data_IF_602097630633
#
_entry.id   IF_602097630633
#
_cell.length_a   1.000
_cell.length_b   1.000
_cell.length_c   1.000
_cell.angle_alpha   90.00
_cell.angle_beta   90.00
_cell.angle_gamma   90.00
#
_symmetry.space_group_name_H-M   'P 1'
#
loop_
_entity.id
_entity.type
_entity.pdbx_description
1 polymer ?
#
# COMPACT_ATOMS: atom_id res chain seq x y z
N UNK A 1 -17.88 38.79 -36.51
CA UNK A 1 -19.22 39.82 -35.73
C UNK A 1 -19.53 39.69 -34.76
N UNK A 2 -19.37 40.76 -34.14
CA UNK A 2 -19.49 41.04 -32.28
C UNK A 2 -18.58 40.46 -31.27
N UNK A 3 -17.86 40.94 -30.46
CA UNK A 3 -17.80 42.00 -29.99
C UNK A 3 -18.19 41.98 -28.64
N UNK A 4 -17.29 42.16 -27.71
CA UNK A 4 -16.96 42.72 -26.26
C UNK A 4 -18.05 42.78 -25.19
N UNK A 5 -17.25 42.63 -24.22
CA UNK A 5 -16.45 43.95 -22.89
C UNK A 5 -16.10 43.44 -21.92
N UNK A 6 -15.03 42.98 -21.48
CA UNK A 6 -14.56 44.09 -20.15
C UNK A 6 -15.12 44.57 -18.69
N UNK A 7 -14.87 44.29 -17.68
CA UNK A 7 -15.65 44.57 -16.49
C UNK A 7 -13.82 44.24 -15.57
N UNK A 8 -13.58 44.87 -15.09
CA UNK A 8 -12.39 45.22 -14.05
C UNK A 8 -12.98 45.37 -12.49
N UNK A 9 -12.81 44.75 -11.73
CA UNK A 9 -13.00 45.37 -10.53
C UNK A 9 -12.40 44.82 -8.90
N UNK A 10 -11.32 45.40 -8.60
CA UNK A 10 -10.30 44.92 -7.38
C UNK A 10 -11.24 45.42 -6.23
N UNK A 11 -11.54 44.63 -5.10
CA UNK A 11 -11.28 45.71 -3.81
C UNK A 11 -10.92 44.85 -2.51
N UNK A 12 -9.88 45.38 -2.68
CA UNK A 12 -9.07 45.04 -1.18
C UNK A 12 -10.03 45.58 0.13
N UNK A 13 -10.09 44.08 1.35
CA UNK A 13 -10.88 44.76 2.22
C UNK A 13 -10.01 44.46 3.17
N UNK A 14 -8.78 45.39 3.70
CA UNK A 14 -8.03 44.87 5.12
C UNK A 14 -9.52 45.41 6.17
N UNK A 15 -8.93 44.38 7.04
CA UNK A 15 -9.42 44.37 8.59
C UNK A 15 -8.30 44.79 9.20
N UNK A 16 -8.77 45.92 10.42
CA UNK A 16 -8.04 46.78 11.00
C UNK A 16 -8.46 45.99 12.47
N UNK A 17 -7.54 45.60 13.36
CA UNK A 17 -7.65 45.42 14.58
C UNK A 17 -7.48 46.86 15.47
N UNK A 18 -8.68 47.52 16.20
CA UNK A 18 -8.91 48.09 16.97
C UNK A 18 -8.78 47.45 18.85
N UNK A 19 -7.10 48.29 18.81
CA UNK A 19 -6.84 48.41 20.54
C UNK A 19 -8.40 49.34 21.38
N UNK A 20 -8.49 48.61 22.54
CA UNK A 20 -9.21 49.53 23.36
C UNK A 20 -8.26 49.09 24.89
N UNK A 21 -8.04 50.50 25.10
CA UNK A 21 -7.10 51.03 26.43
C UNK A 21 -8.37 51.11 27.38
N UNK A 22 -8.38 50.84 28.67
CA UNK A 22 -9.10 50.99 29.78
C UNK A 22 -7.94 52.03 30.99
N UNK A 23 -8.46 53.18 30.87
CA UNK A 23 -7.52 54.41 32.09
C UNK A 23 -8.46 54.10 33.14
N UNK A 24 -7.91 54.07 34.21
CA UNK A 24 -7.90 54.85 35.72
C UNK A 24 -9.19 55.46 36.21
N UNK A 25 -9.72 54.98 36.77
CA UNK A 25 -10.39 56.19 38.17
C UNK A 25 -9.64 55.81 39.40
N UNK A 26 -9.22 57.11 40.06
CA UNK A 26 -8.66 56.80 41.69
C UNK A 26 -9.67 58.01 42.07
N UNK A 27 -9.96 57.52 43.62
CA UNK A 27 -10.00 58.33 44.87
C UNK A 27 -11.22 58.14 45.25
N UNK A 28 -11.64 58.10 46.66
CA UNK A 28 -12.37 58.84 47.33
C UNK A 28 -11.82 58.32 48.81
N UNK A 29 -11.70 58.79 49.88
CA UNK A 29 -11.08 58.65 51.43
C UNK A 29 -12.46 58.49 52.40
N UNK A 30 -12.06 57.54 52.97
CA UNK A 30 -13.27 57.25 54.30
C UNK A 30 -12.22 56.15 55.42
N UNK A 31 -12.56 56.91 56.34
CA UNK A 31 -11.42 56.36 57.76
C UNK A 31 -12.57 56.21 58.26
N UNK A 32 -12.35 54.34 59.12
CA UNK A 32 -12.71 54.18 60.19
C UNK A 32 -11.94 52.81 60.75
N UNK A 33 -11.10 52.80 61.69
CA UNK A 33 -10.82 51.44 62.05
C UNK A 33 -11.65 50.95 63.10
N UNK A 34 -11.70 49.16 63.23
CA UNK A 34 -11.59 48.82 64.21
C UNK A 34 -10.48 47.19 64.46
N UNK A 35 -9.87 47.96 65.91
CA UNK A 35 -8.91 46.46 66.98
C UNK A 35 -9.16 44.71 65.99
N UNK A 36 -7.69 44.55 66.27
CA UNK A 36 -7.02 43.83 65.79
C UNK A 36 -7.62 42.99 67.37
N UNK A 37 -8.48 41.64 66.55
CA UNK A 37 -8.53 40.13 67.43
C UNK A 37 -7.64 39.12 66.80
N UNK A 38 -6.33 38.81 67.44
CA UNK A 38 -5.31 37.81 67.22
C UNK A 38 -6.33 36.55 67.21
N UNK A 39 -6.79 36.23 66.62
CA UNK A 39 -7.30 34.73 66.70
C UNK A 39 -6.55 33.66 66.23
N UNK A 40 -5.54 32.67 67.02
CA UNK A 40 -4.81 31.54 67.21
C UNK A 40 -4.42 30.83 65.62
N UNK A 41 -3.25 31.23 65.35
CA UNK A 41 -2.63 30.35 64.53
C UNK A 41 -2.56 28.84 63.96
N UNK A 42 -3.58 28.03 64.40
CA UNK A 42 -3.50 26.88 64.26
C UNK A 42 -5.15 26.34 63.27
N UNK A 43 -5.76 27.39 62.61
CA UNK A 43 -6.82 26.81 61.60
C UNK A 43 -6.10 26.73 60.34
N UNK A 44 -5.07 27.98 60.45
CA UNK A 44 -4.85 28.11 58.71
C UNK A 44 -4.02 27.58 58.59
N UNK A 45 -2.87 26.68 59.48
CA UNK A 45 -2.24 25.22 59.07
C UNK A 45 -3.19 24.15 58.40
N UNK A 46 -4.12 24.01 59.16
CA UNK A 46 -5.04 22.97 59.34
C UNK A 46 -6.00 23.14 57.90
N UNK A 47 -5.87 24.50 57.09
CA UNK A 47 -6.95 24.87 55.86
C UNK A 47 -6.10 24.51 54.49
N UNK A 48 -4.48 24.93 55.28
CA UNK A 48 -3.52 24.90 53.88
C UNK A 48 -3.20 23.12 53.77
N UNK A 49 -3.38 22.62 54.37
CA UNK A 49 -2.79 21.08 54.81
C UNK A 49 -4.25 20.28 54.02
N UNK A 50 -5.47 20.65 54.20
CA UNK A 50 -6.71 20.28 53.76
C UNK A 50 -6.66 20.43 52.06
N UNK A 51 -6.64 22.02 51.87
CA UNK A 51 -6.82 22.69 50.23
C UNK A 51 -5.10 21.87 49.47
N UNK A 52 -4.56 21.97 50.41
CA UNK A 52 -2.92 21.18 49.32
C UNK A 52 -3.07 19.36 49.17
N UNK A 53 -4.31 18.83 50.23
CA UNK A 53 -3.89 17.44 49.83
C UNK A 53 -4.95 17.26 48.61
N UNK A 54 -6.53 17.87 49.00
CA UNK A 54 -7.55 18.07 48.14
C UNK A 54 -6.78 18.27 46.42
N UNK A 55 -5.72 19.28 46.44
CA UNK A 55 -5.10 19.54 45.01
C UNK A 55 -4.08 18.31 44.41
N UNK A 56 -3.52 17.84 45.43
CA UNK A 56 -2.93 16.41 45.25
C UNK A 56 -3.21 15.83 44.49
N UNK A 57 -4.62 14.75 45.39
CA UNK A 57 -5.41 14.52 44.90
C UNK A 57 -6.04 14.53 43.74
N UNK A 58 -6.44 15.71 43.38
CA UNK A 58 -7.28 16.19 41.96
C UNK A 58 -6.35 15.81 40.54
N UNK A 59 -4.79 15.66 41.11
CA UNK A 59 -4.25 15.90 40.32
C UNK A 59 -3.61 14.69 39.33
N UNK A 60 -3.89 13.57 40.69
CA UNK A 60 -4.00 12.10 40.28
C UNK A 60 -4.95 11.23 39.44
N UNK A 61 -6.20 12.41 39.32
CA UNK A 61 -7.09 12.44 38.19
C UNK A 61 -6.91 11.99 37.08
N UNK A 62 -5.57 12.75 36.35
CA UNK A 62 -5.14 13.38 34.97
C UNK A 62 -4.94 11.89 33.92
N UNK A 63 -6.27 11.21 34.12
CA UNK A 63 -6.19 10.68 32.54
C UNK A 63 -5.22 9.35 32.56
N UNK A 64 -5.10 8.17 32.78
CA UNK A 64 -4.85 7.14 32.01
C UNK A 64 -6.33 6.99 31.37
N UNK A 65 -5.73 7.61 30.07
CA UNK A 65 -6.40 7.49 28.99
C UNK A 65 -6.21 5.53 29.00
N UNK A 66 -7.02 5.05 29.17
CA UNK A 66 -6.92 3.46 28.39
C UNK A 66 -6.64 3.79 27.05
N UNK A 67 -5.61 3.34 26.63
CA UNK A 67 -5.71 2.99 25.55
C UNK A 67 -6.24 1.80 24.72
N UNK A 68 -7.45 1.68 24.72
CA UNK A 68 -8.09 0.60 24.39
C UNK A 68 -7.11 -0.02 23.17
N UNK A 69 -6.81 -1.15 23.72
CA UNK A 69 -5.55 -1.80 22.74
C UNK A 69 -6.78 -2.45 21.50
N UNK A 70 -6.36 -1.90 20.70
CA UNK A 70 -6.66 -2.24 19.38
C UNK A 70 -6.77 -3.78 18.82
N UNK A 71 -8.05 -4.53 18.61
CA UNK A 71 -8.48 -5.92 18.38
C UNK A 71 -8.09 -5.77 16.75
N UNK A 72 -7.12 -6.42 16.42
CA UNK A 72 -7.66 -6.58 15.13
C UNK A 72 -7.33 -8.57 14.47
N UNK A 73 -8.25 -8.99 13.86
CA UNK A 73 -8.34 -9.98 13.67
C UNK A 73 -7.68 -10.37 12.18
N UNK A 74 -6.70 -11.33 11.99
CA UNK A 74 -6.41 -11.56 10.85
C UNK A 74 -6.82 -13.28 10.44
N UNK A 75 -7.43 -12.95 9.23
CA UNK A 75 -8.33 -14.16 8.94
C UNK A 75 -7.10 -14.26 7.54
N UNK A 76 -6.75 -15.62 7.87
CA UNK A 76 -5.59 -15.92 6.72
C UNK A 76 -6.54 -17.30 5.47
N UNK A 77 -6.28 -17.19 4.44
CA UNK A 77 -7.12 -18.22 3.18
C UNK A 77 -6.11 -19.69 3.63
N UNK A 78 -4.78 -19.96 4.45
CA UNK A 78 -4.41 -20.87 4.59
C UNK A 78 -2.65 -20.37 5.29
N UNK A 79 -2.23 -21.47 5.57
CA UNK A 79 -0.60 -21.32 6.19
C UNK A 79 -0.14 -21.53 5.34
N UNK A 80 0.69 -20.68 4.54
CA UNK A 80 2.08 -20.49 3.44
C UNK A 80 2.82 -19.78 3.92
N UNK A 81 4.21 -20.15 3.28
CA UNK A 81 5.12 -19.12 3.80
C UNK A 81 5.25 -17.61 3.48
N UNK A 82 4.64 -17.35 2.31
CA UNK A 82 4.04 -16.42 1.59
C UNK A 82 3.45 -15.12 2.43
N UNK A 83 2.51 -15.85 2.54
CA UNK A 83 1.00 -14.91 4.10
C UNK A 83 2.20 -15.33 5.49
N UNK A 84 2.89 -15.79 6.06
CA UNK A 84 3.46 -15.68 7.01
C UNK A 84 4.45 -14.38 6.83
N UNK A 85 4.92 -14.33 5.94
CA UNK A 85 6.04 -13.64 5.76
C UNK A 85 5.46 -11.93 5.54
N UNK A 86 4.03 -11.88 4.68
CA UNK A 86 3.23 -10.83 5.07
C UNK A 86 2.49 -10.09 6.03
N UNK A 87 2.33 -11.19 7.10
CA UNK A 87 1.87 -11.24 8.18
C UNK A 87 2.79 -10.85 9.37
N UNK A 88 3.95 -11.12 8.77
CA UNK A 88 5.25 -10.54 9.66
C UNK A 88 5.50 -9.09 9.53
N UNK A 89 5.41 -8.36 7.99
CA UNK A 89 5.46 -7.18 7.30
C UNK A 89 4.14 -6.56 8.16
N UNK A 90 3.01 -6.84 8.25
CA UNK A 90 1.54 -5.93 8.89
C UNK A 90 2.05 -5.99 10.57
N UNK A 91 2.48 -6.57 11.42
CA UNK A 91 2.62 -6.71 12.49
C UNK A 91 3.89 -6.07 13.02
N UNK A 92 4.79 -5.40 12.26
CA UNK A 92 5.60 -4.79 12.09
C UNK A 92 5.54 -3.69 12.15
N UNK A 93 4.41 -3.21 11.30
CA UNK A 93 4.26 -1.79 10.55
C UNK A 93 2.84 -1.07 10.84
N UNK A 94 1.95 -1.85 11.98
CA UNK A 94 0.58 -1.55 12.03
C UNK A 94 0.70 -0.91 13.56
N UNK A 95 -0.28 -0.62 14.13
CA UNK A 95 -0.63 0.07 15.00
C UNK A 95 0.07 -0.23 16.39
N UNK A 96 0.51 0.77 16.69
CA UNK A 96 1.44 0.31 18.12
C UNK A 96 0.54 -0.07 19.46
N UNK A 97 1.07 -1.19 19.79
CA UNK A 97 -0.15 -1.86 21.36
C UNK A 97 -1.05 -2.44 20.95
N UNK A 98 -1.48 -3.01 19.36
CA UNK A 98 -2.39 -3.61 19.03
C UNK A 98 -2.23 -5.13 19.21
N UNK A 99 -3.32 -5.75 19.29
CA UNK A 99 -3.23 -7.09 19.98
C UNK A 99 -3.64 -7.57 18.55
N UNK A 100 -2.82 -8.69 17.91
CA UNK A 100 -3.11 -9.46 16.90
C UNK A 100 -3.92 -10.91 17.15
N UNK A 101 -5.16 -11.51 16.53
CA UNK A 101 -5.73 -13.04 16.80
C UNK A 101 -5.60 -13.30 14.81
N UNK A 102 -4.89 -14.07 14.83
CA UNK A 102 -5.09 -15.25 13.82
C UNK A 102 -6.14 -16.50 14.01
N UNK A 103 -6.61 -16.46 12.94
CA UNK A 103 -7.44 -17.40 11.98
C UNK A 103 -7.43 -17.76 11.11
N UNK A 104 -7.60 -19.47 10.77
CA UNK A 104 -6.80 -20.09 9.67
C UNK A 104 -8.38 -20.80 9.19
N UNK A 105 -8.28 -20.19 7.42
CA UNK A 105 -9.71 -20.50 6.97
C UNK A 105 -8.96 -21.99 6.17
N UNK A 106 -7.88 -22.64 6.17
CA UNK A 106 -7.79 -24.18 5.63
C UNK A 106 -8.13 -24.11 4.59
N UNK A 107 -8.04 -23.37 3.40
CA UNK A 107 -8.76 -23.51 2.11
C UNK A 107 -9.79 -23.83 2.21
N UNK A 108 -10.72 -23.34 2.72
CA UNK A 108 -12.15 -23.63 2.91
C UNK A 108 -12.87 -22.45 3.07
N UNK A 109 -13.64 -22.18 2.09
CA UNK A 109 -14.80 -21.05 2.03
C UNK A 109 -15.76 -21.24 3.43
N UNK A 110 -16.51 -22.42 3.23
CA UNK A 110 -17.26 -22.10 4.62
C UNK A 110 -17.09 -22.04 5.88
N UNK A 111 -15.71 -22.91 6.19
CA UNK A 111 -15.16 -22.51 7.35
C UNK A 111 -14.84 -20.89 7.35
N UNK A 112 -14.40 -19.96 6.50
CA UNK A 112 -13.53 -18.98 6.23
C UNK A 112 -15.00 -18.07 6.91
N UNK A 113 -16.34 -18.38 5.94
CA UNK A 113 -17.60 -17.74 6.67
C UNK A 113 -17.96 -17.27 7.98
N UNK A 114 -18.12 -18.99 8.29
CA UNK A 114 -17.80 -19.42 10.45
C UNK A 114 -16.94 -18.70 10.50
N UNK A 115 -15.84 -18.43 10.32
CA UNK A 115 -14.83 -17.39 11.18
C UNK A 115 -15.45 -15.75 11.36
N UNK A 116 -15.45 -15.57 10.10
CA UNK A 116 -15.79 -13.97 9.50
C UNK A 116 -17.10 -13.84 10.45
N UNK A 117 -18.51 -14.15 10.34
CA UNK A 117 -19.23 -14.35 11.05
C UNK A 117 -19.20 -14.40 12.90
N UNK A 118 -18.24 -15.30 13.36
CA UNK A 118 -17.55 -14.76 14.63
C UNK A 118 -16.80 -13.48 14.82
N UNK A 119 -15.90 -13.05 14.27
CA UNK A 119 -15.19 -12.55 14.09
C UNK A 119 -16.26 -10.95 13.95
N UNK A 120 -17.36 -10.70 13.54
CA UNK A 120 -18.08 -9.77 13.28
C UNK A 120 -18.79 -9.39 14.78
N UNK A 121 -18.78 -10.48 15.86
CA UNK A 121 -19.64 -10.68 16.59
C UNK A 121 -18.91 -10.60 17.73
N UNK A 122 -17.25 -10.42 17.22
CA UNK A 122 -15.75 -9.77 17.94
C UNK A 122 -15.81 -8.41 18.61
N UNK A 123 -15.47 -8.14 19.34
CA UNK A 123 -14.41 -6.63 19.82
C UNK A 123 -13.19 -6.38 18.58
N UNK A 124 -13.54 -7.11 17.30
CA UNK A 124 -12.58 -6.82 16.25
C UNK A 124 -12.49 -5.02 15.84
N UNK A 125 -11.88 -4.74 15.60
CA UNK A 125 -11.75 -3.42 15.39
C UNK A 125 -11.05 -3.24 13.75
N UNK A 126 -10.78 -3.85 13.58
CA UNK A 126 -10.39 -3.87 12.29
C UNK A 126 -10.38 -5.84 11.99
N UNK A 127 -10.52 -5.79 10.68
CA UNK A 127 -10.05 -7.31 9.63
C UNK A 127 -9.33 -7.58 8.74
N UNK A 128 -7.68 -8.07 8.70
CA UNK A 128 -7.44 -7.99 7.86
C UNK A 128 -7.65 -9.37 7.33
N UNK A 129 -7.79 -9.37 5.78
CA UNK A 129 -7.90 -10.93 5.04
C UNK A 129 -6.93 -11.55 4.23
N UNK A 130 -6.59 -12.50 4.44
CA UNK A 130 -5.04 -12.51 3.71
C UNK A 130 -5.31 -13.60 2.44
N UNK A 131 -5.39 -13.23 1.37
CA UNK A 131 -5.62 -14.22 0.40
C UNK A 131 -7.36 -14.33 0.08
N UNK A 132 -7.29 -14.52 -1.00
CA UNK A 132 -8.55 -14.54 -2.19
C UNK A 132 -9.54 -15.22 -0.65
N UNK A 133 -9.55 -16.61 -0.72
CA UNK A 133 -10.91 -16.96 0.34
C UNK A 133 -11.05 -16.15 1.80
N UNK A 134 -10.44 -16.05 2.26
CA UNK A 134 -10.41 -14.82 3.75
C UNK A 134 -10.73 -13.80 2.96
N UNK A 135 -10.67 -13.10 1.89
CA UNK A 135 -11.41 -12.01 1.67
C UNK A 135 -12.85 -12.20 1.20
N UNK A 136 -13.04 -13.45 0.19
CA UNK A 136 -14.19 -13.34 0.26
C UNK A 136 -15.12 -13.57 1.22
N UNK A 137 -14.74 -14.60 2.21
CA UNK A 137 -15.57 -14.77 3.26
C UNK A 137 -16.05 -13.47 4.15
N UNK A 138 -14.72 -13.02 4.88
CA UNK A 138 -14.91 -11.50 5.19
C UNK A 138 -16.00 -10.57 4.54
N UNK A 139 -16.18 -10.23 2.81
CA UNK A 139 -16.81 -9.55 2.48
C UNK A 139 -18.18 -10.01 2.26
N UNK A 140 -18.16 -11.26 2.27
CA UNK A 140 -19.91 -11.40 2.28
C UNK A 140 -20.36 -11.64 3.73
N UNK A 141 -19.47 -11.87 5.06
CA UNK A 141 -19.82 -11.99 6.75
C UNK A 141 -20.09 -10.64 7.51
N UNK A 142 -18.85 -9.45 6.95
CA UNK A 142 -18.77 -8.65 7.79
C UNK A 142 -18.97 -7.40 7.18
N UNK A 143 -19.84 -6.79 7.75
CA UNK A 143 -20.59 -5.78 6.82
C UNK A 143 -20.02 -4.34 7.80
N UNK A 144 -19.88 -4.16 9.28
CA UNK A 144 -19.63 -2.85 9.97
C UNK A 144 -18.60 -2.79 10.72
N UNK A 145 -17.46 -3.58 10.15
CA UNK A 145 -16.25 -3.67 10.85
C UNK A 145 -15.05 -3.43 9.67
N UNK A 146 -14.15 -2.68 9.32
CA UNK A 146 -13.37 -2.35 8.50
C UNK A 146 -12.24 -3.57 7.83
N UNK A 147 -12.43 -4.14 6.67
CA UNK A 147 -11.91 -4.92 6.36
C UNK A 147 -10.58 -4.63 5.08
N UNK A 148 -9.35 -4.64 5.42
CA UNK A 148 -8.26 -4.63 4.55
C UNK A 148 -7.87 -5.84 4.40
N UNK A 149 -7.94 -6.22 2.77
CA UNK A 149 -7.12 -7.08 2.15
C UNK A 149 -5.85 -7.13 1.77
N UNK A 150 -4.97 -8.18 1.57
CA UNK A 150 -3.70 -8.22 1.45
C UNK A 150 -3.45 -10.05 0.52
N UNK A 151 -2.58 -10.01 -0.14
CA UNK A 151 -2.04 -11.08 -1.08
C UNK A 151 -3.23 -11.92 -1.54
N UNK A 152 -3.69 -11.03 -2.90
CA UNK A 152 -4.71 -11.06 -3.72
C UNK A 152 -4.13 -10.73 -4.99
N UNK A 153 -3.99 -11.20 -6.10
CA UNK A 153 -4.43 -11.12 -7.34
C UNK A 153 -5.24 -10.51 -8.23
N UNK A 154 -5.31 -9.61 -8.59
CA UNK A 154 -6.53 -9.02 -9.20
C UNK A 154 -7.98 -8.75 -8.37
N UNK A 155 -7.97 -7.97 -7.31
CA UNK A 155 -9.02 -8.42 -6.55
C UNK A 155 -10.58 -7.62 -6.76
N UNK A 156 -10.25 -6.67 -8.70
CA UNK A 156 -11.10 -6.28 -8.81
C UNK A 156 -12.03 -7.38 -10.20
N UNK A 157 -11.43 -8.59 -9.96
CA UNK A 157 -11.70 -9.56 -11.20
C UNK A 157 -12.70 -10.06 -10.04
N UNK A 158 -12.20 -10.65 -8.87
CA UNK A 158 -13.11 -11.38 -7.77
C UNK A 158 -14.43 -10.07 -7.21
N UNK A 159 -14.55 -9.14 -7.79
CA UNK A 159 -15.39 -8.52 -6.67
C UNK A 159 -15.06 -8.04 -5.60
N UNK A 160 -13.99 -7.85 -5.28
CA UNK A 160 -13.28 -6.98 -3.74
C UNK A 160 -13.68 -5.67 -3.39
N UNK A 161 -15.26 -5.77 -3.49
CA UNK A 161 -15.59 -4.47 -3.25
C UNK A 161 -16.33 -3.63 -2.22
N UNK A 162 -16.39 -3.25 -1.50
CA UNK A 162 -17.67 -3.00 -0.17
C UNK A 162 -17.70 -1.35 0.14
N UNK A 163 -18.31 -1.12 0.84
CA UNK A 163 -18.10 -0.06 1.56
C UNK A 163 -17.16 -0.08 2.73
N UNK A 164 -17.02 -1.02 3.52
CA UNK A 164 -16.09 -1.63 4.20
C UNK A 164 -14.75 -1.81 4.19
N UNK A 165 -14.85 -1.84 2.73
CA UNK A 165 -13.25 -3.03 2.44
C UNK A 165 -12.36 -2.25 1.36
N UNK A 166 -11.21 -2.21 1.63
CA UNK A 166 -10.45 -1.84 0.90
C UNK A 166 -8.71 -2.80 0.96
N UNK A 167 -7.83 -2.48 0.45
CA UNK A 167 -6.69 -3.40 0.37
C UNK A 167 -5.45 -3.02 0.10
N UNK A 168 -4.32 -3.92 -0.30
CA UNK A 168 -3.22 -3.72 -0.96
C UNK A 168 -3.20 -4.44 -2.15
N UNK A 169 -2.42 -3.76 -3.48
CA UNK A 169 -2.59 -4.48 -4.28
C UNK A 169 -1.15 -5.45 -4.76
N UNK A 170 -0.71 -5.94 -5.39
CA UNK A 170 0.17 -7.53 -5.54
C UNK A 170 0.92 -6.93 -6.78
N UNK A 171 0.02 -6.02 -7.62
CA UNK A 171 0.93 -5.73 -8.60
C UNK A 171 1.89 -4.91 -9.21
N UNK A 172 3.05 -5.09 -9.74
CA UNK A 172 3.30 -3.69 -9.99
C UNK A 172 3.03 -2.90 -11.07
N UNK A 173 2.30 -2.03 -10.32
CA UNK A 173 2.01 -0.99 -11.79
C UNK A 173 3.15 -0.95 -13.00
N UNK A 174 2.37 -0.72 -14.03
CA UNK A 174 3.09 -0.75 -15.35
C UNK A 174 3.96 -0.06 -15.86
N UNK A 175 3.81 1.49 -15.62
CA UNK A 175 4.43 3.01 -15.13
C UNK A 175 5.58 2.52 -14.38
N UNK A 176 5.66 2.11 -13.59
CA UNK A 176 6.77 1.94 -12.79
C UNK A 176 7.76 0.90 -12.74
N UNK A 177 7.25 -0.38 -13.69
CA UNK A 177 8.30 -1.34 -14.74
C UNK A 177 8.65 -0.85 -15.93
N UNK A 178 7.98 0.13 -16.44
CA UNK A 178 8.89 0.57 -17.50
C UNK A 178 10.07 1.98 -16.91
N UNK A 179 9.88 2.21 -16.07
CA UNK A 179 10.99 3.66 -14.98
C UNK A 179 11.99 2.63 -15.03
N UNK A 180 11.85 1.48 -14.00
CA UNK A 180 12.75 0.63 -13.83
C UNK A 180 13.56 0.37 -15.09
N UNK A 181 12.89 -0.65 -16.50
CA UNK A 181 13.28 -0.97 -17.56
C UNK A 181 13.96 -0.01 -18.05
N UNK A 182 13.71 1.28 -18.40
CA UNK A 182 14.66 2.70 -18.62
C UNK A 182 15.48 2.81 -17.89
N UNK A 183 15.56 2.65 -16.58
CA UNK A 183 16.85 3.21 -15.47
C UNK A 183 17.93 1.86 -16.03
N UNK A 184 17.84 0.46 -15.70
CA UNK A 184 18.60 -0.54 -16.01
C UNK A 184 18.91 -0.70 -17.55
N UNK A 185 18.33 -0.46 -18.49
CA UNK A 185 18.35 -0.49 -20.20
C UNK A 185 18.16 0.85 -20.73
N UNK A 186 18.91 1.89 -20.14
CA UNK A 186 18.50 3.14 -21.02
C UNK A 186 18.26 3.49 -22.23
N UNK A 187 18.86 2.75 -23.34
CA UNK A 187 18.91 2.35 -25.02
C UNK A 187 17.67 1.79 -25.38
N UNK A 188 17.01 1.06 -24.34
CA UNK A 188 16.17 0.03 -24.83
C UNK A 188 14.34 1.07 -25.13
N UNK A 189 14.47 1.16 -26.50
CA UNK A 189 12.98 1.42 -26.92
C UNK A 189 11.68 0.54 -27.65
N UNK A 190 11.98 -0.41 -27.87
CA UNK A 190 11.39 -1.55 -28.91
C UNK A 190 10.58 -3.03 -27.69
N UNK A 191 9.71 -2.80 -27.16
CA UNK A 191 9.34 -4.07 -26.52
C UNK A 191 8.48 -5.03 -26.86
N UNK A 192 8.28 -6.23 -26.54
CA UNK A 192 7.83 -7.71 -27.30
C UNK A 192 7.04 -7.95 -26.09
N UNK A 193 6.12 -8.61 -25.92
CA UNK A 193 5.23 -9.26 -25.62
C UNK A 193 4.56 -10.17 -26.40
N UNK A 194 3.88 -11.59 -25.92
CA UNK A 194 2.62 -12.74 -26.13
C UNK A 194 1.55 -12.54 -25.11
N UNK A 195 0.14 -12.55 -25.62
CA UNK A 195 -0.67 -12.28 -24.57
C UNK A 195 -1.61 -12.80 -25.77
N UNK A 196 -2.24 -13.15 -24.50
CA UNK A 196 -4.49 -13.70 -25.00
C UNK A 196 -5.04 -12.96 -24.74
N UNK A 197 -5.73 -12.79 -26.05
CA UNK A 197 -6.72 -11.58 -26.32
C UNK A 197 -8.66 -11.94 -25.39
N UNK A 198 -8.51 -13.42 -25.42
CA UNK A 198 -9.33 -13.27 -24.07
C UNK A 198 -9.14 -13.43 -22.79
N UNK A 199 -7.86 -13.33 -22.49
CA UNK A 199 -7.67 -13.22 -20.92
C UNK A 199 -7.07 -11.87 -20.34
N UNK A 200 -6.38 -11.31 -21.17
CA UNK A 200 -5.57 -10.05 -20.97
C UNK A 200 -5.44 -9.06 -22.30
N UNK A 201 -6.49 -8.57 -23.01
CA UNK A 201 -6.65 -7.81 -23.78
C UNK A 201 -6.64 -6.78 -23.52
N UNK A 202 -7.16 -6.39 -21.72
CA UNK A 202 -7.56 -5.32 -21.20
C UNK A 202 -5.90 -4.56 -20.63
N UNK A 203 -5.39 -5.71 -19.90
CA UNK A 203 -3.39 -5.12 -19.73
C UNK A 203 -3.02 -5.22 -20.57
N UNK A 204 -3.35 -5.54 -21.89
CA UNK A 204 -2.33 -5.21 -23.14
C UNK A 204 -2.51 -3.92 -23.28
N UNK A 205 -3.84 -3.05 -23.94
CA UNK A 205 -4.23 -2.19 -24.07
C UNK A 205 -3.54 -1.03 -23.39
N UNK A 206 -4.13 -1.21 -21.73
CA UNK A 206 -3.44 -0.16 -20.88
C UNK A 206 -1.87 -0.46 -20.73
N UNK A 207 -1.12 -1.40 -21.13
CA UNK A 207 0.22 -1.78 -20.82
C UNK A 207 0.69 -0.65 -22.35
N UNK A 208 -0.15 -0.63 -23.52
CA UNK A 208 0.48 -0.14 -24.67
C UNK A 208 0.44 1.58 -24.43
N UNK A 209 -0.92 2.10 -23.99
CA UNK A 209 -0.86 3.11 -23.84
C UNK A 209 0.04 3.76 -22.85
N UNK A 210 0.62 2.93 -21.83
CA UNK A 210 1.45 3.25 -20.77
C UNK A 210 3.00 3.37 -21.34
N UNK A 211 3.42 2.25 -22.25
CA UNK A 211 4.43 2.37 -22.86
C UNK A 211 4.41 3.71 -23.44
N UNK A 212 3.75 4.20 -24.43
CA UNK A 212 3.94 4.88 -25.19
C UNK A 212 4.16 6.50 -24.80
N UNK A 213 3.48 6.52 -23.53
CA UNK A 213 3.43 7.82 -22.62
C UNK A 213 4.99 7.80 -21.95
N UNK A 214 5.86 6.54 -22.22
CA UNK A 214 7.29 6.34 -21.15
C UNK A 214 8.15 6.40 -22.62
N UNK A 215 7.73 6.52 -23.35
CA UNK A 215 8.46 6.70 -24.63
C UNK A 215 9.10 5.21 -24.80
N UNK A 216 8.48 4.10 -25.06
CA UNK A 216 8.47 2.90 -25.13
C UNK A 216 7.45 2.67 -26.55
N UNK A 217 8.31 1.63 -27.33
CA UNK A 217 6.92 0.99 -28.41
C UNK A 217 6.68 -0.16 -28.05
N UNK A 218 5.75 -0.99 -27.27
CA UNK A 218 5.33 -2.00 -26.71
C UNK A 218 4.67 -3.02 -28.31
N UNK A 219 5.05 -3.87 -28.83
CA UNK A 219 4.61 -4.89 -29.82
C UNK A 219 4.07 -5.52 -29.15
N UNK A 220 2.73 -6.27 -29.17
CA UNK A 220 2.09 -7.37 -28.41
C UNK A 220 1.90 -8.53 -29.85
N UNK A 221 1.80 -9.78 -29.90
CA UNK A 221 1.65 -10.80 -30.63
C UNK A 221 0.21 -11.42 -30.10
N UNK A 222 -0.65 -11.74 -30.59
CA UNK A 222 -1.61 -12.48 -29.73
C UNK A 222 -1.59 -13.67 -30.47
N UNK A 223 -1.80 -14.81 -28.73
CA UNK A 223 -1.48 -16.37 -28.87
C UNK A 223 -2.83 -17.10 -28.23
N UNK A 224 -3.69 -17.93 -29.15
CA UNK A 224 -5.07 -18.04 -28.68
C UNK A 224 -4.42 -19.53 -28.06
N UNK A 225 -3.65 -20.49 -27.92
CA UNK A 225 -3.01 -21.39 -27.16
C UNK A 225 -1.16 -21.47 -27.41
N UNK A 226 -1.30 -22.45 -26.15
CA UNK A 226 0.57 -22.50 -26.22
C UNK A 226 1.58 -22.82 -27.00
N UNK A 227 0.51 -23.60 -27.88
CA UNK A 227 0.70 -24.04 -29.62
C UNK A 227 1.64 -22.83 -30.39
N UNK A 228 0.66 -21.64 -30.31
CA UNK A 228 0.83 -20.64 -31.05
C UNK A 228 2.24 -19.91 -30.43
N UNK A 229 2.72 -20.17 -29.55
CA UNK A 229 4.15 -19.30 -28.80
C UNK A 229 5.15 -19.66 -29.58
N UNK A 230 5.55 -20.26 -29.94
CA UNK A 230 6.91 -20.34 -30.66
C UNK A 230 6.67 -19.99 -32.21
N UNK A 231 5.82 -20.18 -32.55
CA UNK A 231 5.56 -19.10 -34.23
C UNK A 231 6.13 -17.54 -33.89
N UNK A 232 5.17 -17.59 -33.09
CA UNK A 232 4.79 -15.84 -32.66
C UNK A 232 5.79 -15.61 -31.94
N UNK A 233 7.06 -16.18 -30.94
CA UNK A 233 7.78 -15.67 -30.42
C UNK A 233 8.76 -15.33 -31.77
N UNK A 234 8.94 -16.47 -32.29
CA UNK A 234 9.80 -16.57 -33.54
C UNK A 234 9.78 -14.92 -34.51
N UNK A 235 8.92 -15.05 -35.12
CA UNK A 235 8.06 -13.88 -35.33
C UNK A 235 8.30 -11.75 -34.82
N UNK A 236 8.18 -12.13 -33.57
CA UNK A 236 8.44 -11.39 -32.30
C UNK A 236 9.60 -10.74 -32.20
N UNK A 237 10.56 -11.65 -31.95
CA UNK A 237 11.84 -11.16 -31.50
C UNK A 237 12.49 -11.20 -32.94
N UNK A 238 12.45 -11.02 -34.22
CA UNK A 238 12.84 -10.03 -34.73
C UNK A 238 12.99 -8.45 -34.74
N UNK A 239 11.75 -8.43 -34.51
CA UNK A 239 11.15 -6.54 -34.36
C UNK A 239 11.57 -6.14 -33.00
N UNK A 240 12.21 -6.64 -32.27
CA UNK A 240 11.78 -6.05 -30.70
C UNK A 240 13.80 -5.97 -30.22
N UNK A 241 13.72 -5.53 -29.11
CA UNK A 241 15.18 -5.09 -28.32
C UNK A 241 15.08 -6.30 -26.99
N UNK A 242 13.86 -5.73 -26.60
CA UNK A 242 13.45 -6.65 -25.08
C UNK A 242 12.11 -7.58 -25.24
N UNK A 243 12.32 -8.79 -24.65
CA UNK A 243 10.81 -9.27 -24.51
C UNK A 243 10.59 -9.28 -22.95
N UNK A 244 9.42 -8.84 -23.11
CA UNK A 244 8.47 -8.75 -21.27
C UNK A 244 7.55 -9.73 -21.30
N UNK A 245 7.90 -10.42 -20.50
CA UNK A 245 6.79 -11.08 -19.84
C UNK A 245 5.69 -10.93 -19.11
N UNK A 246 4.47 -10.98 -19.64
CA UNK A 246 3.22 -10.16 -18.71
C UNK A 246 2.71 -11.51 -18.14
N UNK A 247 1.68 -11.49 -17.00
CA UNK A 247 1.21 -12.43 -16.51
C UNK A 247 -0.10 -12.56 -17.27
N UNK A 248 0.55 -13.85 -17.75
CA UNK A 248 -0.86 -14.62 -18.96
C UNK A 248 -0.74 -15.96 -19.11
N UNK A 249 -2.24 -17.01 -18.55
CA UNK A 249 -1.81 -18.26 -18.69
C UNK A 249 -0.99 -19.36 -19.60
N UNK A 250 -1.89 -18.69 -20.65
CA UNK A 250 -2.09 -19.08 -22.09
C UNK A 250 -0.25 -19.21 -22.40
N UNK A 251 0.32 -18.19 -22.02
CA UNK A 251 1.60 -17.85 -22.62
C UNK A 251 2.79 -18.55 -21.40
N UNK A 252 2.45 -18.06 -20.16
CA UNK A 252 3.11 -18.74 -18.96
C UNK A 252 3.30 -20.02 -18.58
N UNK A 253 3.11 -21.13 -19.51
CA UNK A 253 3.07 -22.73 -19.06
C UNK A 253 5.11 -22.93 -19.28
N UNK A 254 5.56 -24.02 -18.18
CA UNK A 254 7.00 -24.01 -17.65
C UNK A 254 7.31 -24.53 -19.40
N UNK A 255 6.80 -24.59 -20.24
CA UNK A 255 7.63 -25.47 -21.77
C UNK A 255 7.62 -24.31 -22.22
N UNK A 256 6.60 -23.12 -22.19
CA UNK A 256 6.79 -22.11 -23.10
C UNK A 256 7.56 -20.78 -22.60
N UNK A 257 7.53 -20.93 -21.19
CA UNK A 257 8.65 -19.91 -20.37
C UNK A 257 10.41 -20.42 -20.76
N UNK A 258 10.27 -21.58 -20.87
CA UNK A 258 12.09 -22.37 -21.43
C UNK A 258 12.07 -22.05 -22.73
N UNK A 259 11.58 -22.09 -23.19
CA UNK A 259 11.48 -22.01 -25.07
C UNK A 259 11.64 -20.63 -25.45
N UNK A 260 11.08 -19.59 -24.81
CA UNK A 260 11.02 -18.16 -24.41
C UNK A 260 12.53 -17.92 -24.32
N UNK A 261 12.67 -17.86 -23.18
CA UNK A 261 13.74 -17.80 -22.41
C UNK A 261 15.24 -17.62 -23.56
N UNK A 262 15.33 -19.12 -23.65
CA UNK A 262 16.26 -19.98 -24.73
C UNK A 262 16.37 -19.48 -25.91
N UNK A 263 15.03 -19.22 -26.61
CA UNK A 263 15.10 -18.63 -28.11
C UNK A 263 15.20 -17.03 -28.10
N UNK A 264 14.99 -15.94 -26.86
CA UNK A 264 15.04 -14.65 -26.83
C UNK A 264 17.07 -14.63 -26.42
N UNK A 265 17.58 -15.45 -25.49
CA UNK A 265 19.26 -15.27 -24.98
C UNK A 265 20.02 -15.54 -26.26
N UNK A 266 19.23 -17.04 -27.44
CA UNK A 266 20.14 -17.21 -28.90
C UNK A 266 19.93 -16.10 -29.68
N UNK A 267 19.40 -15.18 -29.58
CA UNK A 267 19.19 -13.62 -30.40
C UNK A 267 19.81 -12.77 -29.40
N UNK A 268 20.15 -12.60 -28.89
CA UNK A 268 20.81 -11.56 -27.79
C UNK A 268 19.77 -10.87 -27.61
N UNK A 269 18.53 -11.39 -27.00
CA UNK A 269 17.23 -10.16 -27.11
C UNK A 269 17.11 -10.78 -24.79
N UNK A 270 17.23 -9.35 -23.92
CA UNK A 270 17.42 -9.45 -22.42
C UNK A 270 15.40 -10.06 -22.45
N UNK A 271 14.80 -10.85 -21.80
CA UNK A 271 14.02 -11.03 -21.36
C UNK A 271 13.61 -10.11 -19.79
N UNK A 272 12.75 -9.50 -19.86
CA UNK A 272 12.28 -9.07 -18.27
C UNK A 272 10.84 -9.18 -18.06
N UNK A 273 10.83 -10.32 -16.66
CA UNK A 273 9.93 -10.93 -15.97
C UNK A 273 9.33 -10.36 -14.63
N UNK A 274 8.57 -10.59 -14.09
CA UNK A 274 7.44 -10.27 -12.81
C UNK A 274 8.11 -10.95 -11.65
N UNK A 275 8.82 -12.03 -11.51
CA UNK A 275 9.33 -12.79 -10.32
C UNK A 275 10.55 -13.49 -10.65
N UNK A 276 11.19 -12.96 -9.27
CA UNK A 276 12.80 -13.65 -9.23
C UNK A 276 13.01 -14.62 -9.56
N UNK A 277 12.03 -16.00 -10.35
CA UNK A 277 11.71 -17.05 -10.81
C UNK A 277 12.56 -17.45 -12.32
N UNK A 278 11.45 -16.38 -12.68
CA UNK A 278 12.48 -15.86 -14.28
C UNK A 278 13.74 -15.34 -14.21
N UNK A 279 14.08 -14.28 -13.32
CA UNK A 279 15.42 -14.23 -13.14
C UNK A 279 16.44 -15.42 -12.85
N UNK A 280 16.01 -16.55 -12.23
CA UNK A 280 16.46 -17.69 -11.62
C UNK A 280 17.31 -18.53 -12.80
N UNK A 281 15.87 -18.64 -13.68
CA UNK A 281 15.87 -19.44 -15.20
C UNK A 281 16.54 -18.65 -15.93
N UNK A 282 16.60 -17.28 -16.14
CA UNK A 282 17.71 -17.03 -17.21
C UNK A 282 17.23 -15.69 -17.85
N UNK A 283 16.09 -15.15 -17.57
CA UNK A 283 15.64 -13.74 -17.63
C UNK A 283 16.62 -12.70 -16.85
N UNK A 284 17.35 -11.39 -18.01
CA UNK A 284 18.25 -10.05 -17.09
C UNK A 284 17.46 -9.95 -15.57
N UNK A 285 16.25 -9.32 -16.13
CA UNK A 285 15.57 -8.52 -14.59
C UNK A 285 14.31 -8.69 -14.78
N UNK A 286 13.75 -9.28 -13.26
CA UNK A 286 12.98 -9.05 -13.06
C UNK A 286 12.27 -7.67 -11.75
N UNK A 287 10.88 -7.52 -11.55
CA UNK A 287 10.35 -6.90 -10.78
C UNK A 287 9.51 -7.40 -10.64
N UNK A 288 9.11 -7.46 -8.70
CA UNK A 288 8.39 -8.16 -8.11
C UNK A 288 7.89 -7.64 -6.75
N UNK A 289 6.78 -7.54 -6.18
CA UNK A 289 6.47 -7.56 -4.49
C UNK A 289 7.26 -8.44 -3.80
N UNK A 290 7.91 -8.11 -2.79
CA UNK A 290 8.27 -8.68 -1.41
C UNK A 290 7.22 -8.63 -0.59
N UNK A 291 6.33 -9.84 -0.02
CA UNK A 291 5.64 -10.36 0.60
C UNK A 291 5.65 -9.54 1.57
N UNK A 292 6.60 -9.26 2.88
CA UNK A 292 6.71 -8.24 3.97
C UNK A 292 6.47 -7.14 3.72
N UNK A 293 6.83 -6.54 2.89
CA UNK A 293 6.54 -5.13 1.84
C UNK A 293 5.06 -5.01 1.59
N UNK A 294 4.62 -5.81 1.20
CA UNK A 294 2.79 -6.17 0.90
C UNK A 294 2.35 -5.70 2.08
N UNK A 295 2.98 -6.74 3.31
CA UNK A 295 2.19 -6.64 4.71
C UNK A 295 2.35 -4.92 5.29
N UNK A 296 3.66 -4.63 5.40
CA UNK A 296 4.41 -3.29 5.87
C UNK A 296 3.37 -2.68 5.03
N UNK A 297 2.85 -2.12 4.12
CA UNK A 297 1.93 -1.22 3.45
C UNK A 297 0.20 -1.54 3.83
N UNK A 298 0.21 -2.95 4.20
CA UNK A 298 -1.01 -3.55 4.85
C UNK A 298 -1.53 -2.96 6.31
N UNK A 299 -0.10 -2.84 6.69
CA UNK A 299 -0.09 -2.36 8.54
C UNK A 299 -0.20 -0.95 8.45
N UNK A 300 0.65 0.08 7.30
CA UNK A 300 0.28 1.31 7.80
C UNK A 300 -1.06 1.79 6.73
N UNK A 301 -1.67 1.26 6.50
CA UNK A 301 -3.01 1.34 5.71
C UNK A 301 -4.36 1.22 6.82
N UNK A 302 -4.01 -0.23 7.74
CA UNK A 302 -4.87 -0.11 8.84
C UNK A 302 -4.56 0.63 9.63
N UNK A 303 -3.21 1.06 9.87
CA UNK A 303 -3.35 2.13 11.40
C UNK A 303 -3.90 3.50 10.58
N UNK A 304 -3.70 3.96 9.71
CA UNK A 304 -4.48 4.88 9.15
C UNK A 304 -5.66 5.16 8.71
N UNK A 305 -6.44 3.74 8.55
CA UNK A 305 -7.70 3.66 9.06
C UNK A 305 -8.13 4.14 10.48
N UNK A 306 -7.95 3.16 11.37
CA UNK A 306 -7.81 3.15 12.56
C UNK A 306 -7.74 4.60 13.43
N UNK A 307 -6.82 5.42 12.62
CA UNK A 307 -6.31 6.44 13.28
C UNK A 307 -7.30 7.59 12.80
N UNK A 308 -8.07 7.35 12.08
CA UNK A 308 -9.29 7.91 11.67
C UNK A 308 -8.93 8.88 10.76
N UNK A 309 -7.41 8.98 10.01
CA UNK A 309 -7.09 8.86 9.32
C UNK A 309 -7.14 9.14 7.23
N UNK A 310 -7.86 8.10 7.29
CA UNK A 310 -8.49 7.72 5.92
C UNK A 310 -9.51 6.85 6.01
N UNK A 311 -10.99 7.25 5.79
CA UNK A 311 -12.41 6.60 6.24
C UNK A 311 -12.33 5.76 4.80
N UNK A 312 -13.42 4.48 4.80
CA UNK A 312 -13.82 3.75 3.59
C UNK A 312 -14.81 4.46 3.14
N UNK A 313 -15.40 4.06 1.59
CA UNK A 313 -14.98 3.30 0.63
C UNK A 313 -13.25 3.97 0.35
N UNK A 314 -12.45 2.92 0.16
CA UNK A 314 -11.23 3.51 -0.74
C UNK A 314 -10.70 2.74 -2.07
N UNK A 315 -10.28 3.01 -2.73
CA UNK A 315 -9.29 2.13 -3.41
C UNK A 315 -8.30 1.76 -3.05
N UNK A 316 -8.00 0.79 -3.75
CA UNK A 316 -6.91 -0.18 -3.35
C UNK A 316 -5.24 0.15 -3.43
N UNK A 317 -4.35 -0.05 -2.48
CA UNK A 317 -3.38 1.12 -2.39
C UNK A 317 -2.22 -0.05 -2.92
N UNK A 318 -1.50 0.64 -4.21
CA UNK A 318 -0.40 0.22 -4.69
C UNK A 318 0.63 0.25 -3.65
N UNK A 319 1.61 -1.27 -4.16
CA UNK A 319 2.60 -1.47 -3.32
C UNK A 319 4.30 -0.51 -3.88
N UNK A 320 4.45 0.01 -2.65
CA UNK A 320 5.61 0.95 -3.30
C UNK A 320 6.98 0.81 -3.48
N UNK A 321 7.66 -0.19 -3.01
CA UNK A 321 8.94 -1.07 -3.06
C UNK A 321 8.76 -1.85 -3.44
N UNK A 322 9.39 -2.04 -4.63
CA UNK A 322 9.54 -3.78 -5.84
C UNK A 322 10.98 -3.88 -5.25
N UNK A 323 10.90 -5.38 -5.66
CA UNK A 323 12.11 -6.38 -5.68
C UNK A 323 12.69 -6.34 -6.60
N UNK A 324 13.43 -5.66 -6.88
CA UNK A 324 14.43 -6.37 -8.05
C UNK A 324 15.73 -7.10 -8.32
N UNK A 325 15.41 -8.32 -9.25
CA UNK A 325 16.17 -9.44 -9.64
C UNK A 325 16.83 -9.20 -10.62
N UNK A 326 17.84 -9.50 -10.76
CA UNK A 326 18.82 -9.46 -11.72
C UNK A 326 19.86 -11.05 -11.92
N UNK A 327 20.02 -11.26 -13.49
CA UNK A 327 21.29 -12.17 -13.43
C UNK A 327 21.89 -11.93 -14.56
N UNK A 328 23.29 -11.46 -13.34
CA UNK A 328 24.31 -11.16 -13.58
C UNK A 328 24.96 -12.75 -15.20
N UNK A 329 24.72 -13.44 -15.17
CA UNK A 329 25.31 -14.39 -15.66
C UNK A 329 24.84 -14.07 -17.27
N UNK A 330 23.69 -13.90 -17.42
CA UNK A 330 22.76 -13.10 -18.80
C UNK A 330 23.29 -11.71 -18.79
N UNK A 331 23.54 -10.98 -17.71
CA UNK A 331 23.65 -9.58 -18.37
C UNK A 331 25.22 -9.80 -19.02
N UNK A 332 25.93 -10.12 -18.51
CA UNK A 332 27.29 -10.49 -19.03
C UNK A 332 27.07 -11.41 -20.25
N UNK A 333 26.40 -11.92 -20.70
CA UNK A 333 26.30 -12.92 -22.26
C UNK A 333 25.62 -11.86 -22.94
N UNK A 334 24.95 -11.25 -22.74
CA UNK A 334 24.14 -9.71 -23.13
C UNK A 334 25.27 -8.91 -23.59
N UNK A 335 26.00 -8.51 -22.81
CA UNK A 335 27.29 -7.60 -23.03
C UNK A 335 26.96 -6.67 -22.25
N UNK A 336 26.11 -6.21 -21.04
CA UNK A 336 24.82 -5.58 -20.51
C UNK A 336 26.02 -5.52 -19.12
N UNK A 337 26.42 -4.19 -18.81
CA UNK A 337 27.18 -3.70 -17.73
C UNK A 337 26.09 -2.70 -16.69
N UNK A 338 26.13 -3.13 -15.68
CA UNK A 338 25.40 -1.99 -14.41
C UNK A 338 26.39 -1.39 -13.85
N UNK A 339 25.95 0.19 -13.82
CA UNK A 339 26.64 0.96 -12.86
C UNK A 339 26.64 0.36 -11.35
N UNK A 340 27.52 1.39 -11.07
CA UNK A 340 27.55 1.21 -9.41
C UNK A 340 26.62 1.58 -8.69
N UNK A 341 25.94 2.34 -8.92
CA UNK A 341 24.63 3.27 -8.31
C UNK A 341 23.18 2.51 -8.79
N UNK A 342 23.22 1.42 -9.92
CA UNK A 342 22.41 0.62 -10.53
C UNK A 342 22.55 -0.57 -9.22
N UNK A 343 23.61 -1.06 -9.06
CA UNK A 343 23.69 -1.76 -8.03
C UNK A 343 23.27 -1.99 -6.89
N UNK A 344 23.12 -0.95 -6.52
CA UNK A 344 22.42 -0.53 -4.86
C UNK A 344 20.90 -0.99 -4.95
N UNK A 345 20.39 -0.75 -6.21
CA UNK A 345 19.06 -0.68 -6.52
C UNK A 345 18.41 -2.60 -6.51
N UNK A 346 19.45 -3.20 -6.61
CA UNK A 346 19.63 -4.80 -6.90
C UNK A 346 19.23 -5.35 -5.50
N UNK A 347 17.72 -6.06 -5.25
CA UNK A 347 17.82 -6.67 -3.98
C UNK A 347 18.42 -8.13 -4.22
N UNK A 348 18.45 -8.76 -5.35
CA UNK A 348 19.18 -10.39 -5.56
C UNK A 348 19.94 -10.78 -6.62
N UNK A 349 20.52 -11.60 -6.86
CA UNK A 349 21.40 -11.57 -7.65
C UNK A 349 21.87 -13.13 -8.20
N UNK A 350 21.22 -13.35 -9.87
CA UNK A 350 21.80 -15.05 -9.59
C UNK A 350 23.14 -14.97 -10.92
#
# INVERSE_FOLDING_TARGET
MFNDRIGSGSEHSSFKIQHLTFDRYQNCHGTMGPRMMKTSGSIDRFYRAVVGLGFLLSLCTLGVSESSAMDIAILRSSDIAAYREAIAGLKAAGPLGAIYTEYDVQGDLELGKKLARKLRASNASLVVAVGLKAALAAKVEIVDVPIVYMMILDPLKHQLTADNMTGTLMEVPVDRQLKIMRTFLPTLHQLGTLYDPAKTSSRMKDAVRQATNSDFQLKGLPVESEKDVPQQLRTLLSDVEAFWLMPDSTVLTNESVRFILESALARQIPVIGFSPEFTRLGALLSMSVNYVDVGRETGLLAKRILDGERRLPLDPVPIERLKITVNLKTARFLGITFSNGLTSLIDETY
#
